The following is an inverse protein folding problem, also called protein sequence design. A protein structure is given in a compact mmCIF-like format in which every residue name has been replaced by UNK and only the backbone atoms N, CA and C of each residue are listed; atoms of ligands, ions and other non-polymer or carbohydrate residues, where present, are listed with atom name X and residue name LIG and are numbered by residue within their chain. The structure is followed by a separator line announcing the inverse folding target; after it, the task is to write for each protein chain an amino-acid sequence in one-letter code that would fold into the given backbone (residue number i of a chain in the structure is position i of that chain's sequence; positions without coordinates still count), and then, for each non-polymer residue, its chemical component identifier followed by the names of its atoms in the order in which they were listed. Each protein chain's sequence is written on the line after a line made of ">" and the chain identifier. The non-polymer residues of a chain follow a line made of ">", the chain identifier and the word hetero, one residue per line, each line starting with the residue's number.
data_IF_741446235503
#
_entry.id   IF_741446235503
#
_cell.length_a   1.000
_cell.length_b   1.000
_cell.length_c   1.000
_cell.angle_alpha   90.00
_cell.angle_beta   90.00
_cell.angle_gamma   90.00
#
_symmetry.space_group_name_H-M   'P 1'
#
loop_
_entity.id
_entity.type
_entity.pdbx_description
1 polymer ?
#
# COMPACT_ATOMS: atom_id res chain seq x y z
N UNK A 1 9.60 9.80 1.53
CA UNK A 1 10.66 9.86 1.11
C UNK A 1 11.19 10.56 0.14
N UNK A 2 10.26 11.37 -1.01
CA UNK A 2 10.32 12.17 -2.23
C UNK A 2 11.84 13.35 -2.13
N UNK A 3 11.46 13.76 -0.24
CA UNK A 3 12.72 14.85 -0.13
C UNK A 3 13.55 14.54 0.06
N UNK A 4 14.02 13.06 0.04
CA UNK A 4 15.47 12.28 0.19
C UNK A 4 15.53 11.78 -1.70
N UNK A 5 14.46 11.87 -2.27
CA UNK A 5 15.22 11.85 -4.07
C UNK A 5 15.93 13.27 -4.19
N UNK A 6 14.73 14.40 -3.61
CA UNK A 6 15.59 15.57 -4.25
C UNK A 6 16.95 16.28 -3.59
N UNK A 7 17.60 14.93 -2.50
CA UNK A 7 18.93 15.38 -2.31
C UNK A 7 19.96 15.42 -3.40
N UNK A 8 21.36 15.92 -3.77
CA UNK A 8 21.93 15.98 -5.36
C UNK A 8 22.83 14.84 -5.06
N UNK A 9 23.02 14.31 -4.51
CA UNK A 9 23.86 13.16 -3.69
C UNK A 9 23.23 11.68 -4.74
N UNK A 10 24.55 11.27 -5.94
CA UNK A 10 23.87 10.22 -6.97
C UNK A 10 23.87 8.86 -6.26
N UNK A 11 24.39 8.31 -4.78
CA UNK A 11 24.05 7.78 -4.40
C UNK A 11 23.94 7.71 -3.01
N UNK A 12 23.44 6.77 -1.94
CA UNK A 12 23.43 6.93 -0.68
C UNK A 12 23.53 5.73 0.19
N UNK A 13 23.96 5.28 0.83
CA UNK A 13 24.65 4.36 2.00
C UNK A 13 23.95 4.22 3.03
N UNK A 14 23.08 3.21 3.32
CA UNK A 14 22.38 3.19 4.57
C UNK A 14 22.92 1.52 4.89
N UNK A 15 24.09 0.79 5.23
CA UNK A 15 24.45 -0.51 5.01
C UNK A 15 24.02 -1.29 6.23
N UNK A 16 22.91 -0.68 7.32
CA UNK A 16 21.64 -1.62 7.72
C UNK A 16 20.66 -1.35 7.41
N UNK A 17 20.52 -1.01 6.45
CA UNK A 17 18.72 -0.65 5.76
C UNK A 17 18.27 -1.90 4.86
N UNK A 18 17.60 -2.55 5.64
CA UNK A 18 17.21 -3.54 4.45
C UNK A 18 15.93 -3.98 4.10
N UNK A 19 14.65 -2.71 4.27
CA UNK A 19 13.82 -2.56 3.65
C UNK A 19 13.19 -1.19 3.66
N UNK A 20 12.49 -0.95 2.69
CA UNK A 20 11.81 0.55 2.93
C UNK A 20 10.46 0.54 2.54
N UNK A 21 9.35 1.10 3.20
CA UNK A 21 7.44 0.85 3.23
C UNK A 21 7.19 2.64 2.85
N UNK A 22 6.94 2.49 1.85
CA UNK A 22 6.00 3.73 1.72
C UNK A 22 4.05 3.87 1.26
N UNK A 23 3.25 4.36 1.79
CA UNK A 23 2.10 4.69 1.93
C UNK A 23 1.63 6.22 1.77
N UNK A 24 0.23 6.20 1.92
CA UNK A 24 -0.30 7.77 2.18
C UNK A 24 -0.66 8.44 0.84
N UNK A 25 0.21 8.01 -0.42
CA UNK A 25 -0.04 8.37 -1.55
C UNK A 25 0.44 7.50 -3.03
N UNK A 26 0.12 7.19 -3.83
CA UNK A 26 0.43 6.78 -5.02
C UNK A 26 2.16 6.64 -5.86
N UNK A 27 2.79 5.25 -5.47
CA UNK A 27 4.26 5.60 -5.42
C UNK A 27 4.16 5.15 -7.16
N UNK A 28 5.07 6.58 -7.65
CA UNK A 28 4.67 6.42 -8.97
C UNK A 28 5.88 5.19 -9.37
N UNK A 29 5.90 4.57 -10.96
CA UNK A 29 6.87 3.79 -11.31
C UNK A 29 8.51 4.33 -11.74
N UNK A 30 8.47 5.47 -11.96
CA UNK A 30 9.70 6.80 -12.03
C UNK A 30 10.49 6.77 -10.59
N UNK A 31 9.50 6.65 -9.59
CA UNK A 31 10.04 7.12 -8.36
C UNK A 31 10.90 6.38 -7.88
N UNK A 32 10.13 4.76 -7.82
CA UNK A 32 10.71 3.52 -7.52
C UNK A 32 12.11 3.03 -8.41
N UNK A 33 12.23 3.47 -9.20
CA UNK A 33 13.59 3.76 -9.98
C UNK A 33 14.43 4.65 -9.74
N UNK A 34 13.90 5.82 -9.35
CA UNK A 34 15.13 6.73 -8.63
C UNK A 34 15.26 5.96 -7.70
N UNK A 35 14.69 5.64 -6.77
CA UNK A 35 14.91 5.10 -5.34
C UNK A 35 15.95 3.95 -5.31
N UNK A 36 15.75 3.21 -6.18
CA UNK A 36 16.38 1.92 -6.57
C UNK A 36 17.91 2.45 -6.97
N UNK A 37 17.57 3.30 -7.51
CA UNK A 37 19.18 3.64 -8.19
C UNK A 37 19.68 4.32 -6.91
N UNK A 38 19.29 5.47 -6.32
CA UNK A 38 20.17 6.23 -5.14
C UNK A 38 20.43 5.21 -4.23
N UNK A 39 19.19 4.53 -3.77
CA UNK A 39 19.67 3.58 -2.07
C UNK A 39 20.09 2.22 -2.42
N UNK A 40 19.64 1.53 -3.77
CA UNK A 40 19.78 0.30 -4.05
C UNK A 40 18.91 -0.68 -3.50
N UNK A 41 17.91 -0.41 -3.09
CA UNK A 41 16.72 -0.66 -2.29
C UNK A 41 15.38 -0.31 -3.04
N UNK A 42 14.28 -1.53 -2.89
CA UNK A 42 12.93 -1.33 -3.43
C UNK A 42 12.16 -0.32 -2.52
N UNK A 43 11.11 0.49 -2.42
CA UNK A 43 9.99 0.91 -2.18
C UNK A 43 8.71 -0.38 -2.21
N UNK A 44 8.58 -0.85 -0.75
CA UNK A 44 7.47 -1.46 -1.04
C UNK A 44 6.08 -0.44 -0.71
N UNK A 45 4.87 -0.75 -1.46
CA UNK A 45 3.93 0.26 -1.37
C UNK A 45 2.58 -0.45 0.15
N UNK A 46 2.32 0.27 0.71
CA UNK A 46 1.30 0.24 1.51
C UNK A 46 0.23 1.29 1.21
N UNK A 47 -0.73 0.49 1.70
CA UNK A 47 -2.29 1.30 1.39
C UNK A 47 -3.29 1.56 2.53
N UNK A 48 -3.89 1.91 2.85
CA UNK A 48 -5.07 2.40 4.09
C UNK A 48 -4.97 3.50 4.38
N UNK A 49 -5.99 4.01 5.13
CA UNK A 49 -7.01 5.02 6.01
C UNK A 49 -6.68 5.09 7.31
N UNK A 50 -7.23 6.40 8.26
CA UNK A 50 -7.52 6.65 9.35
C UNK A 50 -8.09 5.43 9.73
N UNK A 51 -9.19 4.62 9.61
CA UNK A 51 -10.67 3.91 9.48
C UNK A 51 -10.17 2.63 9.46
N UNK A 52 -8.87 2.42 8.74
CA UNK A 52 -8.61 0.78 8.28
C UNK A 52 -7.04 0.53 8.95
N UNK A 53 -6.59 1.77 8.86
CA UNK A 53 -5.27 0.98 9.32
C UNK A 53 -4.69 0.66 7.79
N UNK A 54 -3.31 -0.44 7.85
CA UNK A 54 -2.64 -0.97 6.37
C UNK A 54 -3.92 -1.83 5.89
N UNK A 55 -4.48 -1.46 5.05
CA UNK A 55 -5.16 -2.80 4.68
C UNK A 55 -4.66 -3.54 2.70
N UNK A 56 -4.24 -3.10 2.50
CA UNK A 56 -3.40 -3.82 1.44
C UNK A 56 -2.02 -3.31 1.57
N UNK A 57 -0.57 -4.43 1.29
CA UNK A 57 0.36 -4.11 0.92
C UNK A 57 1.15 -5.16 0.27
N UNK A 58 2.39 -4.22 -0.12
CA UNK A 58 3.83 -4.97 -1.01
C UNK A 58 4.39 -5.66 -0.30
N UNK A 59 4.02 -6.98 0.68
CA UNK A 59 4.91 -7.53 1.78
C UNK A 59 5.99 -8.11 1.35
N UNK A 60 7.33 -7.92 2.49
CA UNK A 60 8.32 -8.17 2.56
C UNK A 60 8.74 -9.41 1.42
N UNK A 61 9.59 -9.94 0.60
CA UNK A 61 9.37 -11.09 -0.21
C UNK A 61 8.25 -11.33 -1.46
N UNK A 62 7.38 -10.51 -1.45
CA UNK A 62 6.47 -10.02 -2.09
C UNK A 62 7.18 -9.61 -4.03
N UNK A 63 7.13 -9.71 -4.81
CA UNK A 63 7.09 -9.34 -6.01
C UNK A 63 6.72 -8.07 -6.30
N UNK A 64 7.07 -6.44 -6.72
CA UNK A 64 6.46 -5.38 -6.45
C UNK A 64 6.02 -5.58 -7.98
N UNK A 65 5.10 -4.82 -8.10
CA UNK A 65 4.22 -4.92 -9.42
C UNK A 65 3.89 -3.09 -9.40
N UNK A 66 4.80 -2.31 -10.48
CA UNK A 66 4.78 -0.56 -10.74
C UNK A 66 3.40 -0.33 -10.66
N UNK A 67 2.60 0.48 -10.12
CA UNK A 67 0.93 1.04 -9.95
C UNK A 67 0.29 0.43 -9.26
N UNK A 68 0.86 -0.94 -9.01
CA UNK A 68 0.27 -1.58 -7.33
C UNK A 68 0.34 -1.68 -5.88
N UNK A 69 -0.83 -1.22 -5.29
CA UNK A 69 -0.26 -1.27 -3.68
C UNK A 69 -0.32 -2.54 -3.18
N UNK A 70 -0.39 -3.80 -4.01
CA UNK A 70 -0.27 -4.58 -3.16
C UNK A 70 -1.26 -5.62 -3.38
N UNK A 71 -1.49 -6.56 -2.42
CA UNK A 71 -2.47 -7.16 -1.79
C UNK A 71 -2.87 -7.58 -0.81
N UNK A 72 -4.26 -7.83 -0.27
CA UNK A 72 -4.77 -7.48 0.98
C UNK A 72 -4.21 -8.15 2.32
N UNK A 73 -4.10 -7.66 3.18
CA UNK A 73 -3.11 -7.91 4.50
C UNK A 73 -3.99 -8.80 5.57
N UNK A 74 -4.21 -9.72 5.70
CA UNK A 74 -5.03 -10.04 7.00
C UNK A 74 -4.87 -8.95 8.04
N UNK A 75 -6.24 -9.04 8.82
CA UNK A 75 -7.33 -9.81 8.50
C UNK A 75 -8.38 -9.62 7.76
N UNK A 76 -8.13 -8.84 7.04
CA UNK A 76 -8.70 -7.84 5.92
C UNK A 76 -9.10 -8.52 4.44
N UNK A 77 -10.05 -8.87 4.48
CA UNK A 77 -11.20 -9.51 3.35
C UNK A 77 -11.35 -8.12 2.60
N UNK A 78 -10.44 -7.77 1.69
CA UNK A 78 -10.44 -6.34 0.79
C UNK A 78 -11.23 -6.93 -0.58
N UNK A 79 -12.16 -5.94 -0.88
CA UNK A 79 -12.66 -7.00 -2.39
C UNK A 79 -13.10 -5.63 -2.96
N UNK A 80 -13.10 -5.79 -4.81
CA UNK A 80 -13.77 -4.76 -5.49
C UNK A 80 -15.43 -5.09 -5.53
N UNK A 81 -16.12 -3.45 -5.31
CA UNK A 81 -17.48 -3.88 -5.09
C UNK A 81 -17.96 -2.68 -5.95
N UNK A 82 -19.28 -2.91 -6.41
CA UNK A 82 -20.40 -1.90 -6.69
C UNK A 82 -20.70 -1.36 -5.87
N UNK A 83 -21.55 -0.15 -6.26
CA UNK A 83 -22.12 0.68 -5.70
C UNK A 83 -23.75 0.54 -4.86
N UNK A 84 -23.72 -1.16 -5.03
CA UNK A 84 -24.74 -2.14 -3.99
C UNK A 84 -24.18 -3.18 -3.33
N UNK A 85 -22.53 -3.36 -3.26
CA UNK A 85 -21.83 -3.79 -2.28
C UNK A 85 -22.00 -5.24 -2.61
N UNK A 86 -21.42 -5.34 -4.06
CA UNK A 86 -21.69 -6.50 -4.94
C UNK A 86 -20.00 -6.85 -5.18
N UNK A 87 -19.64 -7.97 -4.76
CA UNK A 87 -18.37 -8.00 -5.22
C UNK A 87 -18.31 -8.18 -6.89
N UNK A 88 -16.89 -7.36 -7.46
CA UNK A 88 -16.96 -7.13 -9.00
C UNK A 88 -15.66 -8.00 -9.33
N UNK A 89 -15.72 -8.91 -10.22
CA UNK A 89 -14.76 -10.17 -10.95
C UNK A 89 -13.06 -9.43 -10.92
N UNK A 90 -12.56 -10.02 -11.30
CA UNK A 90 -11.26 -9.60 -11.99
C UNK A 90 -11.16 -8.31 -12.72
N UNK A 91 -10.36 -7.96 -13.15
CA UNK A 91 -10.41 -6.87 -14.34
C UNK A 91 -11.76 -5.89 -14.31
N UNK A 92 -12.34 -5.69 -13.35
CA UNK A 92 -13.70 -4.49 -13.04
C UNK A 92 -13.43 -3.34 -12.39
N UNK A 93 -13.70 -2.08 -12.64
CA UNK A 93 -13.06 -0.87 -11.97
C UNK A 93 -14.57 -0.78 -10.95
N UNK A 94 -14.22 -0.18 -9.92
CA UNK A 94 -15.30 -0.46 -9.14
C UNK A 94 -14.32 0.31 -8.04
N UNK A 95 -15.18 0.06 -6.14
CA UNK A 95 -14.81 0.76 -5.42
C UNK A 95 -13.98 -0.61 -4.64
N UNK A 96 -13.28 0.08 -3.52
CA UNK A 96 -12.50 -0.57 -2.50
C UNK A 96 -13.04 -0.72 -1.40
N UNK A 97 -13.89 -2.10 -1.16
CA UNK A 97 -14.25 -2.40 0.19
C UNK A 97 -14.00 -3.48 1.19
N UNK A 98 -14.04 -2.83 2.50
CA UNK A 98 -13.23 -4.35 3.87
C UNK A 98 -14.46 -5.00 4.25
N UNK A 99 -14.67 -6.18 3.78
CA UNK A 99 -16.11 -6.93 4.76
C UNK A 99 -16.08 -6.59 6.19
N UNK A 100 -16.52 -6.30 6.76
CA UNK A 100 -17.26 -5.75 8.00
C UNK A 100 -18.66 -7.14 8.64
N UNK A 101 -18.88 -7.40 7.99
CA UNK A 101 -20.17 -8.50 8.01
C UNK A 101 -20.05 -9.93 7.74
N UNK A 102 -20.57 -10.71 8.79
CA UNK A 102 -20.69 -10.58 9.73
C UNK A 102 -19.77 -10.55 10.68
N UNK A 103 -18.61 -10.61 10.72
CA UNK A 103 -17.86 -10.54 11.46
C UNK A 103 -17.26 -9.14 11.04
N UNK A 104 -16.51 -7.88 12.24
CA UNK A 104 -15.92 -6.84 12.19
C UNK A 104 -14.66 -7.24 12.11
N UNK A 105 -13.38 -7.27 11.29
CA UNK A 105 -12.32 -7.34 11.48
C UNK A 105 -11.93 -6.50 12.57
N UNK A 106 -10.18 -7.61 12.91
CA UNK A 106 -9.44 -6.60 14.06
C UNK A 106 -8.52 -5.39 13.61
N UNK A 107 -8.58 -4.14 13.35
CA UNK A 107 -8.33 -3.23 13.10
C UNK A 107 -8.79 -2.18 12.33
N UNK A 108 -10.22 -2.06 12.37
CA UNK A 108 -11.29 -1.67 11.70
C UNK A 108 -11.43 -0.51 13.04
N UNK A 109 -11.56 0.98 12.63
CA UNK A 109 -12.19 1.81 13.82
C UNK A 109 -13.28 1.05 14.58
N UNK A 110 -14.16 1.91 15.55
CA UNK A 110 -14.72 1.72 16.04
C UNK A 110 -16.03 2.44 15.86
N UNK A 111 -15.95 3.74 14.61
CA UNK A 111 -16.95 4.46 14.22
C UNK A 111 -16.39 5.77 14.28
N UNK A 112 -16.80 7.16 13.78
CA UNK A 112 -16.68 8.81 13.91
C UNK A 112 -17.46 8.95 15.04
N UNK A 113 -16.57 9.49 15.78
CA UNK A 113 -17.87 10.16 16.94
C UNK A 113 -18.73 11.55 16.43
N UNK A 114 -20.06 11.24 17.08
CA UNK A 114 -20.85 12.35 16.96
C UNK A 114 -20.18 13.57 17.20
#
# INVERSE_FOLDING_TARGET
>A
YRMILQHTSTSLRFPTLEHCTTGGEALLPEEQEEWRRKTGLLLHEAYGQSETGICCSTLRGMKIKPGSMGKSMPPFDVQIIDDKGNSLPCNTEGNIGIRIKPTKPIGIFMGYED
#
